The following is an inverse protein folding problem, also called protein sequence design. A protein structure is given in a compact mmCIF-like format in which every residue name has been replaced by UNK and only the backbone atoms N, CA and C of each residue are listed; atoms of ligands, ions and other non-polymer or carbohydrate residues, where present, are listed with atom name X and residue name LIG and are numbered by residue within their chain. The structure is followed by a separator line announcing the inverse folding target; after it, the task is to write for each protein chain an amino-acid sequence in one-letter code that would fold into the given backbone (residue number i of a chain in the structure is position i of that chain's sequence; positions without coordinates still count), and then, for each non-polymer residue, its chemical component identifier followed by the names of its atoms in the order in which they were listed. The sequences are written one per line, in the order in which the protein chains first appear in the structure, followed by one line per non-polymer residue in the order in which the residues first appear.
data_IF_795017861375
#
_entry.id   IF_795017861375
#
_cell.length_a   1.000
_cell.length_b   1.000
_cell.length_c   1.000
_cell.angle_alpha   90.00
_cell.angle_beta   90.00
_cell.angle_gamma   90.00
#
_symmetry.space_group_name_H-M   'P 1'
#
loop_
_entity.id
_entity.type
_entity.pdbx_description
1 polymer ?
#
# COMPACT_ATOMS: atom_id res chain seq x y z
N UNK A 1 -2.02 25.05 -5.64
CA UNK A 1 -2.50 23.72 -5.05
C UNK A 1 -3.06 23.12 -5.93
N UNK A 2 -2.99 22.67 -7.68
CA UNK A 2 -3.30 22.09 -8.58
C UNK A 2 -2.19 21.20 -8.65
N UNK A 3 -0.38 21.68 -8.63
CA UNK A 3 0.63 20.79 -8.62
C UNK A 3 0.69 19.69 -7.79
N UNK A 4 0.45 20.39 -6.37
CA UNK A 4 -0.16 18.97 -5.09
C UNK A 4 -0.95 17.86 -5.02
N UNK A 5 -2.06 18.61 -5.64
CA UNK A 5 -3.17 17.49 -5.47
C UNK A 5 -2.85 16.48 -7.25
N UNK A 6 -2.47 17.05 -8.23
CA UNK A 6 -1.98 16.02 -9.02
C UNK A 6 -0.50 15.13 -8.91
N UNK A 7 0.39 15.68 -8.27
CA UNK A 7 1.09 14.47 -7.72
C UNK A 7 0.60 13.35 -6.51
N UNK A 8 0.11 14.18 -5.67
CA UNK A 8 -0.65 13.00 -4.85
C UNK A 8 -1.97 12.29 -5.41
N UNK A 9 -2.68 12.55 -6.24
CA UNK A 9 -3.52 11.52 -7.06
C UNK A 9 -2.60 10.28 -7.99
N UNK A 10 -1.27 11.12 -8.68
CA UNK A 10 -0.61 9.97 -9.31
C UNK A 10 0.44 9.19 -8.14
N UNK A 11 0.78 9.72 -7.35
CA UNK A 11 1.61 8.89 -6.01
C UNK A 11 0.36 7.22 -5.85
N UNK A 12 -1.10 8.02 -5.55
CA UNK A 12 -1.65 6.59 -5.26
C UNK A 12 -2.20 5.67 -6.69
N UNK A 13 -2.28 6.29 -7.62
CA UNK A 13 -2.27 5.33 -8.84
C UNK A 13 -0.60 4.55 -8.89
N UNK A 14 0.47 4.93 -8.66
CA UNK A 14 1.67 4.18 -8.87
C UNK A 14 1.58 3.54 -7.89
N UNK A 15 0.95 3.43 -6.64
CA UNK A 15 0.84 2.99 -5.46
C UNK A 15 -0.17 1.37 -5.95
N UNK A 16 -1.40 1.65 -6.83
CA UNK A 16 -1.58 0.80 -7.42
C UNK A 16 -1.24 0.10 -8.81
N UNK A 17 -0.80 0.59 -9.21
CA UNK A 17 0.39 -0.16 -10.40
C UNK A 17 1.46 -1.28 -9.40
N UNK A 18 2.09 -0.60 -8.61
CA UNK A 18 3.20 -1.42 -7.90
C UNK A 18 2.50 -2.76 -7.17
N UNK A 19 1.55 -2.22 -6.24
CA UNK A 19 0.51 -3.44 -5.71
C UNK A 19 0.46 -4.82 -6.62
N UNK A 20 -0.15 -3.99 -7.08
CA UNK A 20 -1.26 -5.00 -8.52
C UNK A 20 0.17 -5.83 -8.84
N UNK A 21 1.23 -5.47 -9.50
CA UNK A 21 2.38 -6.81 -9.51
C UNK A 21 2.75 -7.39 -8.36
N UNK A 22 2.50 -7.00 -7.01
CA UNK A 22 3.57 -7.37 -5.79
C UNK A 22 2.14 -8.62 -5.31
N UNK A 23 0.93 -8.21 -6.10
CA UNK A 23 -0.19 -9.20 -5.51
C UNK A 23 0.07 -10.49 -6.46
N UNK A 24 1.07 -10.49 -7.06
CA UNK A 24 1.00 -11.84 -8.60
C UNK A 24 1.88 -12.73 -7.63
N UNK A 25 2.58 -12.27 -6.28
CA UNK A 25 3.60 -13.07 -5.91
C UNK A 25 2.88 -14.25 -4.99
N UNK A 26 3.61 -14.82 -4.84
CA UNK A 26 3.49 -15.83 -3.73
C UNK A 26 3.42 -15.42 -1.64
N UNK A 27 3.97 -14.50 -2.04
CA UNK A 27 4.55 -13.72 -0.28
C UNK A 27 3.57 -13.31 0.39
N UNK A 28 2.69 -13.78 0.86
CA UNK A 28 1.28 -12.98 1.15
C UNK A 28 1.58 -13.26 2.69
N UNK A 29 2.29 -11.77 2.63
CA UNK A 29 1.98 -10.78 4.02
C UNK A 29 0.85 -10.45 4.71
N UNK A 30 0.07 -9.31 3.72
CA UNK A 30 -1.14 -8.96 3.84
C UNK A 30 -1.79 -8.86 2.62
N UNK A 31 -2.88 -8.23 2.63
CA UNK A 31 -4.13 -8.49 1.48
C UNK A 31 -3.77 -6.82 0.06
N UNK A 32 -2.63 -7.40 -0.32
CA UNK A 32 -2.31 -6.04 -1.23
C UNK A 32 -3.00 -5.51 -2.06
N UNK A 33 -3.73 -6.35 -2.20
CA UNK A 33 -5.12 -6.28 -3.55
C UNK A 33 -6.01 -4.84 -2.55
N UNK A 34 -6.13 -4.93 -1.94
CA UNK A 34 -7.05 -3.66 -1.28
C UNK A 34 -6.65 -2.62 -1.07
N UNK A 35 -5.34 -2.78 -1.00
CA UNK A 35 -4.84 -1.35 -0.45
C UNK A 35 -4.13 -0.54 -2.23
N UNK A 36 -4.43 -1.47 -3.00
CA UNK A 36 -4.44 -1.21 -4.58
C UNK A 36 -5.54 -0.21 -5.00
N UNK A 37 -6.50 -1.16 -4.66
CA UNK A 37 -7.84 -0.97 -5.06
C UNK A 37 -8.01 0.83 -4.07
N UNK A 38 -7.70 0.67 -2.94
CA UNK A 38 -7.22 2.02 -2.33
C UNK A 38 -6.73 3.08 -3.10
N UNK A 39 -5.43 2.94 -3.32
CA UNK A 39 -4.46 3.71 -4.37
C UNK A 39 -5.40 4.18 -5.34
N UNK A 40 -5.66 3.30 -6.15
CA UNK A 40 -6.98 3.56 -7.59
C UNK A 40 -7.86 4.69 -7.51
N UNK A 41 -9.00 3.88 -6.53
CA UNK A 41 -10.07 4.71 -6.77
C UNK A 41 -9.60 6.33 -5.90
N UNK A 42 -8.64 6.08 -4.82
CA UNK A 42 -8.40 7.20 -4.37
C UNK A 42 -7.77 8.36 -5.12
N UNK A 43 -6.57 7.81 -5.86
CA UNK A 43 -5.86 8.60 -6.73
C UNK A 43 -6.72 9.04 -7.42
N UNK A 44 -8.00 8.38 -8.48
CA UNK A 44 -8.89 8.81 -9.28
C UNK A 44 -9.44 9.74 -8.40
N UNK A 45 -9.76 9.98 -7.32
CA UNK A 45 -10.75 11.23 -6.38
C UNK A 45 -10.34 12.13 -6.19
N UNK A 46 -8.75 12.38 -5.89
CA UNK A 46 -7.89 13.38 -5.82
C UNK A 46 -7.72 14.44 -7.45
N UNK A 47 -7.66 13.70 -8.27
CA UNK A 47 -7.96 14.35 -9.49
C UNK A 47 -8.92 14.45 -9.80
N UNK A 48 -10.15 14.15 -9.41
CA UNK A 48 -11.77 14.39 -9.71
C UNK A 48 -11.65 15.66 -8.62
N UNK A 49 -10.99 15.86 -7.42
CA UNK A 49 -10.90 17.08 -7.01
C UNK A 49 -9.84 18.14 -7.27
N UNK A 50 -9.67 18.04 -8.14
CA UNK A 50 -8.14 18.69 -8.84
C UNK A 50 -8.96 19.69 -10.24
N UNK A 51 -10.09 18.68 -10.59
CA UNK A 51 -10.80 19.19 -11.38
C UNK A 51 -11.78 20.35 -11.31
N UNK A 52 -12.48 19.77 -9.76
CA UNK A 52 -13.42 20.49 -9.16
C UNK A 52 -12.57 22.12 -9.12
N UNK A 53 -11.27 22.15 -8.25
CA UNK A 53 -11.13 23.14 -8.36
C UNK A 53 -10.37 24.02 -9.25
N UNK A 54 -10.44 23.22 -10.51
CA UNK A 54 -10.08 24.20 -11.90
C UNK A 54 -10.60 24.38 -12.81
N UNK A 55 -11.91 23.87 -12.82
CA UNK A 55 -13.12 23.88 -14.06
C UNK A 55 -14.52 24.30 -13.31
N UNK A 56 -14.31 24.41 -11.76
CA UNK A 56 -15.52 24.42 -10.82
C UNK A 56 -16.61 23.16 -10.23
N UNK A 57 -17.17 23.48 -9.30
CA UNK A 57 -17.79 22.14 -8.99
C UNK A 57 -19.61 22.44 -9.03
N UNK A 58 -19.94 21.66 -9.71
CA UNK A 58 -21.24 21.20 -9.39
C UNK A 58 -22.11 20.23 -8.46
N UNK A 59 -22.89 20.30 -7.89
CA UNK A 59 -23.71 19.64 -6.86
C UNK A 59 -23.81 18.09 -7.30
N UNK A 60 -23.90 17.38 -8.44
CA UNK A 60 -23.87 16.29 -8.73
C UNK A 60 -22.58 15.23 -8.75
N UNK A 61 -21.62 16.67 -9.06
CA UNK A 61 -19.96 16.25 -9.26
C UNK A 61 -19.50 15.50 -7.59
N UNK A 62 -19.99 17.13 -7.19
CA UNK A 62 -19.56 16.86 -5.74
C UNK A 62 -20.06 15.39 -5.02
N UNK A 63 -21.19 15.20 -5.49
CA UNK A 63 -22.01 13.96 -4.59
C UNK A 63 -21.03 12.76 -5.75
N UNK A 64 -20.62 12.50 -6.43
CA UNK A 64 -20.08 11.98 -7.11
C UNK A 64 -18.58 11.60 -6.82
N UNK A 65 -17.63 12.41 -6.11
CA UNK A 65 -16.64 12.62 -5.55
C UNK A 65 -16.31 12.19 -3.93
N UNK A 66 -17.46 12.30 -3.35
CA UNK A 66 -17.68 11.75 -1.84
C UNK A 66 -18.38 10.16 -2.32
N UNK A 67 -19.07 9.65 -3.42
CA UNK A 67 -18.59 8.45 -3.30
C UNK A 67 -17.81 7.82 -3.49
N UNK A 68 -16.83 7.95 -4.72
CA UNK A 68 -15.56 7.72 -4.51
C UNK A 68 -14.48 7.76 -3.52
N UNK A 69 -14.92 9.00 -2.65
CA UNK A 69 -14.11 9.13 -1.58
C UNK A 69 -14.40 7.64 -0.16
N UNK A 70 -16.08 7.72 -0.26
CA UNK A 70 -16.42 6.40 0.42
C UNK A 70 -16.14 4.95 0.26
N UNK A 71 -15.73 4.91 -0.91
CA UNK A 71 -15.59 3.83 -1.56
C UNK A 71 -14.47 3.45 -1.82
N UNK A 72 -13.28 4.59 -1.64
CA UNK A 72 -11.39 4.11 -1.56
C UNK A 72 -11.29 3.94 -0.18
N UNK A 73 -11.88 4.56 0.74
CA UNK A 73 -11.86 4.31 2.49
C UNK A 73 -12.59 3.00 2.93
N UNK A 74 -13.74 2.63 2.02
CA UNK A 74 -13.88 1.04 1.99
C UNK A 74 -13.20 0.12 1.84
N UNK A 75 -12.25 0.63 1.03
CA UNK A 75 -11.18 -0.49 0.32
C UNK A 75 -9.77 -0.28 1.05
N UNK A 76 -9.87 0.73 1.76
CA UNK A 76 -8.57 0.59 2.44
C UNK A 76 -9.22 -0.10 4.18
N UNK A 77 -10.45 0.30 4.91
CA UNK A 77 -10.92 -0.68 5.64
C UNK A 77 -10.89 -1.87 5.47
N UNK A 78 -10.78 -3.03 4.32
CA UNK A 78 -11.24 -3.74 3.64
C UNK A 78 -9.97 -4.53 3.92
N UNK A 79 -8.86 -3.58 3.77
CA UNK A 79 -7.44 -4.26 3.61
C UNK A 79 -6.97 -4.03 4.88
N UNK A 80 -7.36 -3.54 6.48
CA UNK A 80 -7.30 -3.80 7.16
C UNK A 80 -8.18 -5.21 7.53
N UNK A 81 -9.47 -5.27 7.70
CA UNK A 81 -9.91 -6.65 8.14
C UNK A 81 -9.75 -7.50 6.95
N UNK A 82 -9.67 -7.82 5.81
CA UNK A 82 -9.28 -8.84 5.81
C UNK A 82 -7.90 -9.47 6.04
N UNK A 83 -6.79 -8.43 5.58
CA UNK A 83 -5.73 -8.80 6.78
C UNK A 83 -5.42 -8.96 7.94
N UNK A 84 -5.87 -8.90 8.65
CA UNK A 84 -6.21 -9.19 9.94
C UNK A 84 -6.59 -11.32 10.28
N UNK A 85 -7.21 -11.74 9.06
CA UNK A 85 -7.47 -13.21 9.10
C UNK A 85 -5.86 -13.91 8.92
N UNK A 86 -4.59 -13.29 8.51
CA UNK A 86 -3.71 -14.13 8.60
C UNK A 86 -3.02 -13.78 10.19
N UNK A 87 -3.36 -13.32 10.91
CA UNK A 87 -2.96 -12.86 12.24
C UNK A 87 -3.73 -13.63 13.28
N UNK A 88 -5.02 -13.53 13.01
CA UNK A 88 -6.33 -14.48 13.90
C UNK A 88 -6.90 -15.66 13.39
N UNK A 89 -6.19 -15.72 12.34
CA UNK A 89 -7.08 -16.69 11.55
C UNK A 89 -9.01 -16.66 11.34
N UNK A 90 -9.31 -15.58 11.63
CA UNK A 90 -10.50 -14.53 11.35
C UNK A 90 -10.80 -13.66 10.97
N UNK A 91 -11.79 -13.35 9.64
CA UNK A 91 -11.80 -12.17 9.40
C UNK A 91 -12.89 -11.78 10.19
N UNK A 92 -12.94 -10.20 10.73
CA UNK A 92 -14.26 -9.66 11.26
C UNK A 92 -15.45 -9.82 10.38
N UNK A 93 -16.09 -9.80 11.41
CA UNK A 93 -17.49 -9.76 10.60
C UNK A 93 -17.71 -8.40 10.27
N UNK A 94 -18.80 -8.26 8.41
CA UNK A 94 -18.90 -7.15 7.78
C UNK A 94 -20.00 -6.42 8.79
N UNK A 95 -20.87 -7.07 9.52
CA UNK A 95 -21.76 -6.19 10.45
C UNK A 95 -20.95 -5.27 11.71
N UNK A 96 -19.51 -5.06 11.79
CA UNK A 96 -18.70 -3.84 11.98
C UNK A 96 -19.57 -2.55 10.88
N UNK A 97 -19.44 -2.60 10.22
CA UNK A 97 -20.01 -1.85 8.72
C UNK A 97 -21.16 -1.22 9.21
N UNK A 98 -22.27 -1.49 9.66
CA UNK A 98 -23.62 -1.09 10.95
C UNK A 98 -23.41 0.32 11.44
N UNK A 99 -22.35 -0.09 12.97
CA UNK A 99 -22.10 1.12 13.73
C UNK A 99 -21.36 2.54 13.20
N UNK A 100 -20.79 1.95 11.92
CA UNK A 100 -20.35 3.14 11.16
C UNK A 100 -20.93 3.81 9.87
N UNK A 101 -21.47 2.86 9.24
CA UNK A 101 -22.47 3.52 8.44
C UNK A 101 -23.81 4.47 9.34
N UNK A 102 -24.40 4.40 10.42
CA UNK A 102 -25.06 4.65 11.15
C UNK A 102 -24.08 5.97 11.84
N UNK A 103 -22.94 6.01 12.12
CA UNK A 103 -22.09 7.15 12.66
C UNK A 103 -22.46 8.45 11.27
N UNK A 104 -21.87 7.70 9.94
CA UNK A 104 -21.60 8.34 8.84
C UNK A 104 -23.02 9.20 8.21
N UNK A 105 -24.11 8.77 8.56
CA UNK A 105 -25.39 8.96 7.82
C UNK A 105 -25.44 9.99 9.18
N UNK A 106 -24.96 10.32 10.37
CA UNK A 106 -25.72 11.57 11.23
C UNK A 106 -24.85 13.13 10.28
N UNK A 107 -23.88 12.87 9.52
CA UNK A 107 -23.48 14.02 8.95
C UNK A 107 -24.55 14.52 7.80
N UNK A 108 -25.56 13.91 7.71
CA UNK A 108 -26.86 14.68 6.85
C UNK A 108 -27.76 15.02 7.56
N UNK A 109 -27.63 15.26 8.87
CA UNK A 109 -28.48 16.35 9.67
C UNK A 109 -27.58 17.48 9.30
N UNK A 110 -25.79 17.70 9.24
CA UNK A 110 -25.89 18.81 8.58
C UNK A 110 -25.26 19.22 7.43
N UNK A 111 -24.73 18.91 6.92
CA UNK A 111 -23.91 19.20 5.20
C UNK A 111 -23.42 18.14 4.48
N UNK A 112 -22.76 18.20 3.27
CA UNK A 112 -22.20 16.47 2.68
C UNK A 112 -20.71 17.05 3.34
N UNK A 113 -20.08 18.06 3.82
CA UNK A 113 -18.96 18.29 4.35
C UNK A 113 -18.69 17.54 5.62
N UNK A 114 -20.57 17.52 6.80
CA UNK A 114 -19.57 16.32 7.74
C UNK A 114 -19.62 15.05 7.28
N UNK A 115 -20.61 14.84 6.36
CA UNK A 115 -20.45 13.54 5.59
C UNK A 115 -19.34 12.86 5.26
N UNK A 116 -18.77 13.95 4.61
CA UNK A 116 -17.30 14.03 4.16
C UNK A 116 -16.51 13.53 5.09
N UNK A 117 -16.66 14.40 6.04
CA UNK A 117 -15.58 14.44 7.57
C UNK A 117 -15.96 13.20 8.24
N UNK A 118 -16.94 12.48 8.46
CA UNK A 118 -17.23 11.55 9.30
C UNK A 118 -16.73 10.24 8.38
N UNK A 119 -16.68 10.41 7.35
CA UNK A 119 -16.26 9.07 6.07
C UNK A 119 -14.48 8.78 6.48
N UNK A 120 -14.48 10.08 6.59
CA UNK A 120 -12.75 10.45 6.59
C UNK A 120 -12.32 10.42 7.68
N UNK A 121 -12.83 10.58 9.25
CA UNK A 121 -12.81 10.16 10.71
C UNK A 121 -12.37 8.40 10.89
N UNK A 122 -13.95 7.97 10.27
CA UNK A 122 -14.39 6.79 11.04
C UNK A 122 -13.69 5.20 9.31
N UNK A 123 -13.78 5.85 8.08
CA UNK A 123 -12.87 4.68 7.45
C UNK A 123 -11.49 5.24 7.59
N UNK A 124 -11.74 6.30 7.01
CA UNK A 124 -10.06 6.78 6.72
C UNK A 124 -9.00 6.59 7.30
N UNK A 125 -9.24 7.24 8.61
CA UNK A 125 -8.36 7.22 9.86
C UNK A 125 -8.68 5.71 10.79
N UNK A 126 -9.53 5.54 10.70
CA UNK A 126 -9.74 4.08 11.58
C UNK A 126 -9.51 2.84 10.54
N UNK A 127 -9.28 2.64 9.11
CA UNK A 127 -8.86 2.29 8.33
C UNK A 127 -7.52 2.15 8.02
N UNK A 128 -6.76 3.32 8.43
CA UNK A 128 -4.90 3.04 8.14
C UNK A 128 -4.93 3.31 9.06
N UNK A 129 -5.72 3.17 10.57
CA UNK A 129 -4.74 2.82 11.67
C UNK A 129 -4.63 1.44 11.63
N UNK A 130 -5.92 1.06 11.90
CA UNK A 130 -6.25 -0.35 11.94
C UNK A 130 -4.92 -1.51 10.85
N UNK A 131 -4.81 -0.85 9.83
CA UNK A 131 -4.25 -1.46 9.04
C UNK A 131 -2.74 -0.96 8.81
N UNK A 132 -2.31 -0.18 9.75
CA UNK A 132 -0.86 0.39 10.31
C UNK A 132 -0.75 -0.90 11.18
N UNK A 133 -1.63 -1.30 11.92
CA UNK A 133 -1.00 -1.72 12.90
C UNK A 133 -1.61 -3.60 12.99
N UNK A 134 -2.21 -4.18 11.89
CA UNK A 134 -2.04 -5.49 10.63
C UNK A 134 -0.39 -5.53 10.38
N UNK A 135 0.12 -4.31 9.96
CA UNK A 135 1.43 -3.91 8.88
C UNK A 135 2.33 -4.46 9.85
N UNK A 136 2.12 -3.58 11.28
CA UNK A 136 3.37 -3.76 12.43
C UNK A 136 3.67 -5.08 12.46
N UNK A 137 1.98 -5.39 12.93
CA UNK A 137 1.97 -6.78 13.82
C UNK A 137 2.55 -8.41 13.09
N UNK A 138 2.40 -8.07 11.57
CA UNK A 138 3.26 -8.72 10.34
C UNK A 138 4.63 -8.73 10.07
N UNK A 139 5.06 -7.48 10.46
CA UNK A 139 6.35 -7.42 10.20
C UNK A 139 7.18 -7.94 11.85
N UNK A 140 6.52 -8.17 12.22
CA UNK A 140 6.94 -9.35 13.13
C UNK A 140 7.18 -10.78 13.19
N UNK A 141 6.72 -10.84 11.93
CA UNK A 141 6.67 -12.53 11.09
C UNK A 141 7.79 -12.47 10.21
N UNK A 142 8.47 -11.82 9.78
CA UNK A 142 8.78 -11.60 8.59
C UNK A 142 10.47 -10.61 8.87
N UNK A 143 11.30 -10.86 9.84
CA UNK A 143 12.79 -10.26 10.07
C UNK A 143 13.44 -9.47 8.86
N UNK A 144 13.65 -10.38 8.01
CA UNK A 144 13.77 -9.78 6.44
C UNK A 144 13.45 -8.16 6.23
N UNK A 145 12.18 -8.38 6.18
CA UNK A 145 11.45 -6.88 5.91
C UNK A 145 10.53 -6.26 6.91
N UNK A 146 11.02 -6.97 7.87
CA UNK A 146 10.52 -5.92 9.29
C UNK A 146 10.80 -4.34 8.70
N UNK A 147 11.61 -3.87 8.59
CA UNK A 147 11.91 -2.32 9.06
C UNK A 147 10.78 -1.70 7.97
N UNK A 148 10.99 -2.29 6.72
CA UNK A 148 9.80 -1.96 5.17
C UNK A 148 8.61 -1.74 5.84
N UNK A 149 8.09 -3.05 6.72
CA UNK A 149 6.59 -3.23 6.81
C UNK A 149 6.73 -2.31 7.65
N UNK A 150 7.40 -2.05 8.88
CA UNK A 150 6.90 -1.11 10.24
C UNK A 150 7.17 0.81 9.43
N UNK A 151 8.39 0.43 8.66
CA UNK A 151 7.70 2.37 8.04
C UNK A 151 6.64 1.90 7.19
N UNK A 152 5.92 1.30 6.55
CA UNK A 152 4.98 1.35 5.83
C UNK A 152 3.74 1.54 6.71
N UNK A 153 3.72 1.04 8.06
CA UNK A 153 2.48 1.21 8.94
C UNK A 153 2.77 2.52 9.58
N UNK A 154 3.87 3.03 9.82
CA UNK A 154 4.35 4.42 10.17
C UNK A 154 3.20 5.31 9.47
N UNK A 155 3.98 5.17 8.32
CA UNK A 155 3.61 6.26 7.29
C UNK A 155 2.51 5.85 7.08
N UNK A 156 1.51 4.94 6.77
CA UNK A 156 0.21 4.89 6.51
C UNK A 156 -0.64 5.65 8.06
N UNK A 157 -0.01 5.15 9.20
CA UNK A 157 -0.86 5.70 10.36
C UNK A 157 -0.93 6.91 10.16
N UNK A 158 0.45 7.99 9.99
CA UNK A 158 0.48 9.36 9.46
C UNK A 158 -0.37 9.69 8.56
N UNK A 159 -0.65 9.02 7.84
CA UNK A 159 -1.67 9.38 6.34
C UNK A 159 -3.00 9.36 6.98
N UNK A 160 -3.34 8.74 7.69
CA UNK A 160 -4.62 8.28 8.97
C UNK A 160 -4.80 9.36 8.81
N UNK A 161 -4.19 10.27 9.92
CA UNK A 161 -4.18 11.44 11.28
C UNK A 161 -4.77 12.75 10.21
N UNK A 162 -3.42 12.58 9.41
CA UNK A 162 -3.66 13.93 8.38
C UNK A 162 -5.02 13.81 7.43
N UNK A 163 -4.96 12.57 7.03
CA UNK A 163 -6.33 12.30 5.79
C UNK A 163 -7.14 12.06 6.27
N UNK A 164 -7.52 11.86 7.59
CA UNK A 164 -8.47 11.19 8.45
C UNK A 164 -9.48 12.40 9.70
N UNK A 165 -8.80 13.60 10.08
CA UNK A 165 -9.13 13.78 11.38
C UNK A 165 -8.65 15.66 10.65
N UNK A 166 -8.21 16.21 9.78
CA UNK A 166 -8.27 17.36 8.81
C UNK A 166 -9.14 17.36 7.47
N UNK A 167 -10.18 18.17 7.97
CA UNK A 167 -11.45 17.78 7.12
C UNK A 167 -11.58 19.04 6.54
N UNK A 168 -12.56 19.47 5.41
CA UNK A 168 -13.59 20.25 5.00
C UNK A 168 -14.05 21.13 6.27
N UNK A 169 -14.26 22.43 5.65
CA UNK A 169 -15.41 22.80 6.90
C UNK A 169 -16.95 22.17 6.98
N UNK A 170 -17.16 21.76 8.19
CA UNK A 170 -17.60 21.04 8.51
C UNK A 170 -19.24 22.06 9.19
N UNK A 171 -19.70 21.91 9.39
CA UNK A 171 -21.62 22.73 10.23
C UNK A 171 -21.50 22.01 11.76
N UNK A 172 -21.49 20.68 11.60
CA UNK A 172 -21.91 19.99 13.38
C UNK A 172 -20.30 19.90 13.71
N UNK A 173 -19.37 19.23 13.08
CA UNK A 173 -18.04 18.81 13.48
C UNK A 173 -16.84 19.96 13.85
N UNK A 174 -17.20 21.83 13.67
CA UNK A 174 -16.67 22.46 13.42
C UNK A 174 -15.39 22.89 14.73
N UNK A 175 -15.73 22.19 15.67
CA UNK A 175 -14.87 22.59 16.74
C UNK A 175 -14.41 21.13 17.68
N UNK A 176 -14.46 19.86 16.84
CA UNK A 176 -13.87 18.63 17.07
C UNK A 176 -12.83 18.32 16.07
N UNK A 177 -13.33 19.05 14.67
CA UNK A 177 -11.95 18.53 13.88
C UNK A 177 -11.42 19.92 13.16
N UNK A 178 -9.96 19.83 12.80
CA UNK A 178 -9.97 20.53 12.34
C UNK A 178 -9.71 20.63 10.90
N UNK A 179 -10.13 22.40 10.26
CA UNK A 179 -10.17 22.72 8.94
C UNK A 179 -9.25 22.39 7.94
N UNK A 180 -9.51 22.70 6.73
CA UNK A 180 -8.39 22.64 5.98
C UNK A 180 -8.10 24.16 6.21
N UNK A 181 -8.76 25.01 6.05
CA UNK A 181 -8.26 26.61 6.47
C UNK A 181 -7.71 26.66 7.70
N UNK A 182 -8.33 26.35 8.68
CA UNK A 182 -7.26 26.39 10.26
C UNK A 182 -5.77 25.56 10.30
N UNK A 183 -5.65 24.20 9.11
CA UNK A 183 -4.43 24.11 9.13
C UNK A 183 -3.42 24.60 8.47
N UNK A 184 -4.24 25.52 7.21
CA UNK A 184 -3.41 26.37 6.16
C UNK A 184 -2.78 27.57 7.27
N UNK A 185 -3.96 28.14 7.72
CA UNK A 185 -3.35 29.24 9.12
C UNK A 185 -2.54 29.23 9.59
N UNK A 186 -2.56 28.46 10.00
CA UNK A 186 -1.61 27.04 11.58
C UNK A 186 -0.28 27.17 11.43
N UNK A 187 -0.16 26.25 9.86
CA UNK A 187 1.22 25.75 9.12
C UNK A 187 1.95 26.51 8.00
N UNK A 188 1.23 27.01 7.58
CA UNK A 188 1.55 27.88 6.44
C UNK A 188 1.40 27.15 5.08
N UNK A 189 1.29 25.78 5.33
CA UNK A 189 1.02 25.02 3.85
C UNK A 189 -0.05 24.20 3.81
N UNK A 190 -0.59 23.36 2.85
CA UNK A 190 -1.76 23.28 2.64
C UNK A 190 -1.69 21.25 3.41
N UNK A 191 -2.32 20.72 4.04
CA UNK A 191 -2.75 19.57 4.33
C UNK A 191 -1.98 18.43 3.10
N UNK A 192 -2.95 18.56 2.16
CA UNK A 192 -2.56 18.03 0.92
C UNK A 192 -1.04 17.81 0.20
N UNK A 193 -0.19 18.87 0.90
CA UNK A 193 1.00 18.17 0.86
C UNK A 193 1.63 17.00 1.87
N UNK A 194 1.60 17.08 3.24
CA UNK A 194 1.58 15.94 4.49
C UNK A 194 0.88 14.92 3.29
N UNK A 195 -0.15 14.79 2.90
CA UNK A 195 -0.89 13.61 2.06
C UNK A 195 0.05 12.87 1.26
N UNK A 196 0.25 13.95 -0.25
CA UNK A 196 1.02 13.86 -0.84
C UNK A 196 2.43 13.26 -0.70
N UNK A 197 3.48 13.62 0.66
CA UNK A 197 4.38 13.39 1.03
C UNK A 197 3.77 11.79 1.13
N UNK A 198 3.00 11.45 2.41
CA UNK A 198 2.91 10.32 3.14
C UNK A 198 2.21 9.19 1.56
N UNK A 199 1.39 9.22 0.62
CA UNK A 199 1.41 8.64 -0.38
C UNK A 199 2.45 8.00 -1.52
N UNK A 200 3.33 8.73 -1.73
CA UNK A 200 4.52 8.98 -2.19
C UNK A 200 5.40 7.94 -1.23
N UNK A 201 5.69 7.78 -0.35
CA UNK A 201 6.88 7.28 0.99
C UNK A 201 6.29 6.12 0.52
N UNK A 202 4.80 5.82 0.82
CA UNK A 202 4.48 4.15 0.70
C UNK A 202 4.74 3.89 -0.14
N UNK A 203 4.10 4.57 -1.66
CA UNK A 203 4.71 3.92 -2.70
C UNK A 203 6.22 3.37 -3.46
N UNK A 204 6.84 4.50 -2.74
CA UNK A 204 8.38 3.88 -2.74
C UNK A 204 8.37 3.01 -1.79
N UNK A 205 8.17 2.84 -0.76
CA UNK A 205 8.31 1.33 0.18
C UNK A 205 8.13 0.52 0.39
N UNK A 206 6.64 0.40 -0.86
CA UNK A 206 6.12 -0.77 -0.84
C UNK A 206 6.68 -1.26 -2.33
N UNK A 207 7.05 -0.54 -3.07
CA UNK A 207 8.09 -1.17 -4.64
C UNK A 207 9.51 -1.31 -3.85
N UNK A 208 10.16 -1.08 -2.92
CA UNK A 208 11.41 -1.74 -2.04
C UNK A 208 10.59 -3.06 -1.62
N UNK A 209 9.71 -2.88 -0.66
CA UNK A 209 9.42 -4.38 -0.28
C UNK A 209 9.41 -5.12 -1.55
N UNK A 210 8.65 -4.77 -2.78
CA UNK A 210 8.71 -5.75 -3.67
C UNK A 210 9.85 -6.31 -4.58
N UNK A 211 10.48 -5.41 -4.90
CA UNK A 211 11.89 -5.13 -5.49
C UNK A 211 12.53 -6.03 -4.62
N UNK A 212 13.01 -6.09 -2.99
CA UNK A 212 13.68 -6.72 -2.40
C UNK A 212 12.91 -8.96 -2.72
N UNK A 213 12.09 -8.86 -2.43
CA UNK A 213 11.28 -9.94 -2.18
C UNK A 213 11.49 -10.83 -3.55
N UNK A 214 11.33 -9.75 -4.96
CA UNK A 214 11.05 -10.10 -6.31
C UNK A 214 13.18 -10.86 -6.36
N UNK A 215 14.07 -9.98 -5.53
CA UNK A 215 15.30 -10.43 -5.83
C UNK A 215 15.88 -11.60 -5.22
N UNK A 216 14.96 -11.52 -4.22
CA UNK A 216 15.60 -12.56 -3.19
C UNK A 216 15.42 -13.73 -3.59
N UNK A 217 14.01 -13.93 -4.54
CA UNK A 217 13.40 -15.12 -5.14
C UNK A 217 14.11 -15.53 -6.49
N UNK A 218 14.73 -14.48 -7.33
CA UNK A 218 15.79 -14.62 -8.35
C UNK A 218 16.98 -14.89 -8.08
N UNK A 219 17.17 -15.26 -6.87
CA UNK A 219 18.63 -15.82 -6.65
C UNK A 219 19.02 -17.47 -6.42
N UNK A 220 19.67 -17.68 -7.75
CA UNK A 220 19.92 -19.36 -7.83
C UNK A 220 20.11 -19.91 -6.47
N UNK A 221 19.99 -20.64 -6.21
CA UNK A 221 20.13 -21.40 -4.72
C UNK A 221 21.91 -21.87 -4.70
N UNK A 222 22.50 -20.78 -4.07
CA UNK A 222 24.05 -20.85 -3.79
C UNK A 222 24.17 -22.79 -3.83
N UNK A 223 23.47 -23.40 -3.30
CA UNK A 223 23.99 -25.02 -3.48
C UNK A 223 23.59 -25.62 -4.40
N UNK A 224 23.02 -25.03 -5.46
CA UNK A 224 22.99 -25.96 -6.85
C UNK A 224 24.05 -25.11 -7.73
N UNK A 225 24.69 -23.90 -7.34
CA UNK A 225 25.63 -23.39 -8.12
C UNK A 225 26.74 -24.04 -7.35
N UNK A 226 26.99 -23.71 -6.67
CA UNK A 226 28.37 -24.91 -5.76
C UNK A 226 28.20 -26.24 -6.57
N UNK A 227 27.03 -27.11 -6.22
CA UNK A 227 27.10 -28.76 -6.63
C UNK A 227 27.31 -28.78 -8.06
N UNK A 228 26.84 -27.50 -9.09
CA UNK A 228 27.07 -27.76 -10.31
C UNK A 228 28.50 -27.30 -10.52
N UNK A 229 29.06 -26.58 -9.98
CA UNK A 229 30.11 -26.11 -10.29
C UNK A 229 31.36 -27.20 -9.90
N UNK A 230 31.16 -27.82 -8.82
CA UNK A 230 31.93 -29.20 -8.21
C UNK A 230 31.41 -30.10 -8.61
N UNK A 231 30.25 -30.73 -10.02
CA UNK A 231 30.43 -31.61 -10.74
C UNK A 231 31.17 -31.60 -11.62
N UNK A 232 31.06 -30.44 -12.28
CA UNK A 232 31.44 -30.20 -13.81
C UNK A 232 33.20 -30.17 -13.78
N UNK A 233 33.41 -29.42 -12.65
CA UNK A 233 35.28 -29.46 -11.89
C UNK A 233 35.34 -31.02 -11.60
N UNK A 234 34.66 -32.19 -11.34
CA UNK A 234 35.07 -33.65 -10.82
C UNK A 234 35.08 -34.06 -12.38
N UNK A 235 34.13 -34.03 -12.93
CA UNK A 235 34.46 -34.37 -14.87
C UNK A 235 35.11 -34.01 -15.37
N UNK A 236 35.35 -32.83 -15.38
CA UNK A 236 36.60 -32.53 -16.00
C UNK A 236 37.86 -32.82 -16.10
N UNK A 237 38.57 -32.84 -14.35
CA UNK A 237 39.33 -34.56 -13.97
C UNK A 237 39.26 -35.26 -14.54
N UNK A 238 37.96 -36.05 -14.25
CA UNK A 238 38.04 -37.32 -15.12
C UNK A 238 38.43 -37.44 -16.64
N UNK A 239 37.85 -36.91 -17.09
CA UNK A 239 38.39 -36.95 -18.50
C UNK A 239 39.55 -36.51 -18.95
N UNK A 240 40.03 -35.91 -17.92
CA UNK A 240 41.79 -35.81 -18.53
C UNK A 240 42.54 -36.79 -18.11
N UNK A 241 42.39 -37.18 -16.87
CA UNK A 241 42.86 -39.09 -16.47
C UNK A 241 42.77 -39.58 -17.36
N UNK A 242 41.25 -40.38 -17.82
CA UNK A 242 41.21 -41.25 -18.63
C UNK A 242 41.44 -40.60 -20.14
N UNK A 243 41.77 -39.55 -20.60
CA UNK A 243 42.55 -39.32 -21.94
C UNK A 243 43.77 -39.66 -21.65
N UNK A 244 44.92 -39.22 -20.62
CA UNK A 244 45.89 -39.81 -19.88
C UNK A 244 46.45 -40.76 -20.59
N UNK A 245 45.49 -42.08 -19.71
CA UNK A 245 45.88 -43.00 -19.49
C UNK A 245 45.36 -43.59 -21.06
N UNK A 246 44.68 -43.77 -21.77
CA UNK A 246 44.33 -44.05 -22.78
C UNK A 246 45.64 -43.75 -23.58
N UNK A 247 46.48 -42.30 -23.52
CA UNK A 247 47.74 -42.46 -24.60
C UNK A 247 48.83 -43.33 -23.92
N UNK A 248 48.54 -44.46 -23.44
CA UNK A 248 49.57 -45.21 -22.83
C UNK A 248 50.18 -46.61 -23.24
N UNK A 249 48.96 -47.19 -23.67
CA UNK A 249 48.68 -48.21 -24.41
C UNK A 249 48.19 -47.93 -25.98
N UNK A 250 49.03 -47.66 -26.77
CA UNK A 250 49.04 -48.00 -28.40
C UNK A 250 48.70 -49.83 -28.64
N UNK A 251 47.63 -50.21 -29.18
CA UNK A 251 47.12 -51.68 -29.41
C UNK A 251 48.83 -52.08 -30.02
N UNK A 252 49.05 -52.88 -29.93
CA UNK A 252 50.23 -53.70 -30.77
C UNK A 252 49.21 -55.20 -30.41
N UNK A 253 48.36 -55.19 -31.40
CA UNK A 253 48.26 -56.92 -31.80
C UNK A 253 47.73 -57.03 -33.67
N UNK A 254 48.97 -57.38 -33.68
CA UNK A 254 48.77 -58.09 -35.15
C UNK A 254 48.28 -59.88 -35.03
#
# INVERSE_FOLDING_TARGET
MDYIFFIYGLAFILLWSIVYQFSKSEVNIVNWKWLGYFGLIHGIQEWCDLLALSVGDSKLFTEFRLVLLFTSFIALFEFARISSSLIYSKTPSRLIYIPIIFIISLGFFGSLNDVNALIRLTLGFGGASLGAFILYQKSKDFPTYKKYLQKIALVLFLYGIFGGTITPETTFLQNILISHQEFLDTFNFPVQLIRAISATTVAILVWLLWYKIYFEKSRPPLKQTTQNIIQNHIHSYFIKIYNSTNKIHPQTES
#
